data_IF_489949793232
#
_entry.id   IF_489949793232
#
_cell.length_a   1.000
_cell.length_b   1.000
_cell.length_c   1.000
_cell.angle_alpha   90.00
_cell.angle_beta   90.00
_cell.angle_gamma   90.00
#
_symmetry.space_group_name_H-M   'P 1'
#
loop_
_entity.id
_entity.type
_entity.pdbx_description
1 polymer ?
#
# COMPACT_ATOMS: atom_id res chain seq x y z
N UNK A 1 69.97 39.18 -24.77
CA UNK A 1 68.71 39.58 -25.13
C UNK A 1 67.47 38.87 -24.44
N UNK A 2 66.85 39.26 -23.55
CA UNK A 2 65.42 38.93 -23.37
C UNK A 2 65.13 37.15 -23.16
N UNK A 3 64.97 36.70 -21.59
CA UNK A 3 63.95 37.16 -20.54
C UNK A 3 62.70 37.06 -20.75
N UNK A 4 62.03 36.51 -20.53
CA UNK A 4 60.52 36.09 -20.22
C UNK A 4 60.06 34.71 -19.77
N UNK A 5 60.06 34.00 -18.65
CA UNK A 5 58.87 34.10 -17.59
C UNK A 5 57.63 33.97 -18.05
N UNK A 6 57.53 32.21 -17.56
CA UNK A 6 55.85 31.98 -17.33
C UNK A 6 55.61 31.16 -16.11
N UNK A 7 55.53 31.44 -14.98
CA UNK A 7 54.94 30.93 -14.20
C UNK A 7 53.70 31.19 -14.22
N UNK A 8 53.38 30.05 -14.58
CA UNK A 8 51.21 30.18 -14.04
C UNK A 8 50.81 29.38 -12.48
N UNK A 9 51.16 30.38 -12.23
CA UNK A 9 50.65 30.29 -10.35
C UNK A 9 49.36 29.94 -11.05
N UNK A 10 48.86 29.33 -10.72
CA UNK A 10 47.05 29.37 -10.17
C UNK A 10 46.78 29.22 -8.93
N UNK A 11 46.81 30.24 -8.35
CA UNK A 11 46.21 30.06 -7.22
C UNK A 11 45.80 29.35 -6.20
N UNK A 12 45.44 28.77 -4.84
CA UNK A 12 44.63 28.28 -4.71
C UNK A 12 43.34 28.18 -4.52
N UNK A 13 42.46 27.03 -4.29
CA UNK A 13 41.21 26.49 -4.38
C UNK A 13 41.11 26.58 -2.34
N UNK A 14 41.38 27.78 -2.03
CA UNK A 14 40.95 28.51 -0.98
C UNK A 14 39.74 28.58 -0.90
N UNK A 15 39.27 27.02 0.10
CA UNK A 15 38.21 27.10 0.99
C UNK A 15 37.17 28.09 0.98
N UNK A 16 36.50 28.20 -0.16
CA UNK A 16 35.01 29.02 -0.18
C UNK A 16 33.81 27.60 0.90
N UNK A 17 34.78 26.57 1.19
CA UNK A 17 33.49 26.48 2.62
C UNK A 17 33.22 27.33 3.86
N UNK A 18 32.77 28.14 2.95
CA UNK A 18 32.33 29.12 4.29
C UNK A 18 31.36 28.38 5.02
N UNK A 19 32.05 27.61 6.62
CA UNK A 19 31.39 26.89 7.31
C UNK A 19 29.77 28.20 7.85
N UNK A 20 28.96 27.28 7.48
CA UNK A 20 27.80 28.23 7.92
C UNK A 20 27.29 27.61 8.95
N UNK A 21 27.38 28.44 9.97
CA UNK A 21 27.21 28.83 11.34
C UNK A 21 26.84 27.15 12.41
N UNK A 22 27.77 26.94 13.15
CA UNK A 22 28.13 25.29 13.67
C UNK A 22 26.95 24.93 14.48
N UNK A 23 26.27 26.34 14.83
CA UNK A 23 24.93 25.81 15.76
C UNK A 23 23.64 25.55 14.98
N UNK A 24 23.75 26.47 13.59
CA UNK A 24 22.26 25.81 12.83
C UNK A 24 22.81 23.96 12.30
N UNK A 25 24.17 23.88 12.03
CA UNK A 25 24.01 22.67 11.65
C UNK A 25 23.95 21.43 12.66
N UNK A 26 24.53 21.19 13.43
CA UNK A 26 24.56 20.66 14.56
C UNK A 26 22.76 20.49 15.44
N UNK A 27 21.74 21.54 14.94
CA UNK A 27 20.04 21.91 15.10
C UNK A 27 19.97 21.01 14.36
N UNK A 28 20.24 21.43 12.94
CA UNK A 28 19.44 20.45 11.67
C UNK A 28 19.90 18.73 11.67
N UNK A 29 21.17 18.65 11.92
CA UNK A 29 21.62 17.01 12.01
C UNK A 29 20.32 16.30 13.59
N UNK A 30 20.21 16.98 14.53
CA UNK A 30 19.78 16.39 15.21
C UNK A 30 18.13 15.93 15.15
N UNK A 31 17.58 17.53 14.60
CA UNK A 31 16.11 17.10 13.89
C UNK A 31 15.77 15.88 12.94
N UNK A 32 17.06 15.87 12.02
CA UNK A 32 17.13 14.67 11.38
C UNK A 32 17.30 13.34 11.59
N UNK A 33 18.14 13.09 12.66
CA UNK A 33 18.32 12.13 12.78
C UNK A 33 16.70 11.76 14.63
N UNK A 34 16.03 12.64 15.30
CA UNK A 34 14.97 12.83 15.40
C UNK A 34 13.39 12.07 14.78
N UNK A 35 13.52 13.09 13.09
CA UNK A 35 12.58 12.81 12.40
C UNK A 35 12.81 11.33 11.46
N UNK A 36 13.96 10.69 11.04
CA UNK A 36 14.11 9.38 10.43
C UNK A 36 13.30 8.24 11.00
N UNK A 37 12.83 8.35 12.20
CA UNK A 37 12.56 6.69 13.01
C UNK A 37 11.25 7.13 13.33
N UNK A 38 10.53 8.33 12.85
CA UNK A 38 9.29 9.02 13.19
C UNK A 38 8.42 8.84 11.65
N UNK A 39 9.63 9.05 10.36
CA UNK A 39 9.06 8.68 9.07
C UNK A 39 8.92 7.25 8.41
N UNK A 40 10.16 6.32 9.42
CA UNK A 40 10.01 5.03 9.50
C UNK A 40 8.89 4.35 9.67
N UNK A 41 8.45 4.86 11.04
CA UNK A 41 7.06 4.44 11.95
C UNK A 41 5.74 4.74 10.93
N UNK A 42 5.61 5.61 10.43
CA UNK A 42 4.60 6.18 9.55
C UNK A 42 4.65 5.24 8.77
N UNK A 43 5.93 4.93 7.27
CA UNK A 43 6.04 4.50 6.52
C UNK A 43 5.51 2.49 6.93
N UNK A 44 5.78 2.03 7.91
CA UNK A 44 5.41 0.87 8.40
C UNK A 44 3.95 0.60 8.72
N UNK A 45 3.49 1.75 9.36
CA UNK A 45 1.93 1.78 8.90
C UNK A 45 1.44 1.66 8.04
N UNK A 46 1.78 2.77 6.74
CA UNK A 46 1.01 2.60 5.62
C UNK A 46 1.05 1.24 4.89
N UNK A 47 2.05 0.40 5.07
CA UNK A 47 2.68 -0.55 3.76
C UNK A 47 1.82 -1.71 4.46
N UNK A 48 1.36 -1.82 5.81
CA UNK A 48 0.76 -2.77 6.42
C UNK A 48 -0.45 -2.79 6.41
N UNK A 49 -1.43 -1.83 5.49
CA UNK A 49 -2.66 -2.01 5.06
C UNK A 49 -2.78 -2.45 3.72
N UNK A 50 -1.74 -2.87 2.74
CA UNK A 50 -1.38 -3.28 1.39
C UNK A 50 -0.99 -4.86 1.74
N UNK A 51 -1.67 -5.69 0.82
CA UNK A 51 -0.78 -6.71 -0.02
C UNK A 51 -0.40 -6.39 -1.41
N UNK A 52 0.95 -6.66 -1.06
CA UNK A 52 2.02 -6.47 -2.00
C UNK A 52 2.51 -7.30 -2.41
N UNK A 53 2.36 -7.71 -4.11
CA UNK A 53 3.06 -8.98 -4.61
C UNK A 53 3.87 -7.97 -5.59
N UNK A 54 5.45 -7.79 -5.80
CA UNK A 54 6.04 -7.01 -7.12
C UNK A 54 6.07 -7.83 -8.14
N UNK A 55 6.47 -9.33 -7.80
CA UNK A 55 6.37 -10.28 -9.01
C UNK A 55 5.42 -9.86 -10.18
N UNK A 56 3.79 -9.63 -9.71
CA UNK A 56 2.79 -9.84 -10.27
C UNK A 56 2.44 -8.21 -10.64
N UNK A 57 2.69 -7.13 -9.90
CA UNK A 57 3.06 -5.76 -9.72
C UNK A 57 1.48 -5.30 -9.62
N UNK A 58 1.46 -6.62 -8.25
CA UNK A 58 -0.26 -6.62 -7.25
C UNK A 58 -0.01 -5.51 -6.10
N UNK A 59 -0.92 -4.58 -6.11
CA UNK A 59 -0.75 -3.58 -4.87
C UNK A 59 -2.36 -3.49 -4.86
N UNK A 60 -2.54 -4.19 -3.53
CA UNK A 60 -4.45 -3.95 -3.31
C UNK A 60 -4.54 -3.69 -1.61
N UNK A 61 -5.23 -2.69 -1.61
CA UNK A 61 -5.27 -1.84 -0.35
C UNK A 61 -6.27 -2.77 0.46
N UNK A 62 -5.70 -3.68 2.07
CA UNK A 62 -6.86 -3.97 2.90
C UNK A 62 -7.22 -3.15 3.84
N UNK A 63 -8.81 -2.93 3.83
CA UNK A 63 -9.52 -2.01 5.19
C UNK A 63 -10.32 -3.13 5.82
N UNK A 64 -10.15 -3.44 7.13
CA UNK A 64 -10.73 -4.27 7.94
C UNK A 64 -11.69 -3.44 9.02
N UNK A 65 -12.56 -3.31 9.27
CA UNK A 65 -13.03 -2.64 10.21
C UNK A 65 -12.50 -3.54 11.81
N UNK A 66 -11.81 -4.12 11.55
CA UNK A 66 -10.97 -4.44 13.09
C UNK A 66 -10.07 -4.90 12.88
N UNK A 67 -9.06 -5.69 14.17
CA UNK A 67 -7.74 -5.69 14.40
C UNK A 67 -7.06 -6.18 13.39
N UNK A 68 -5.80 -5.98 13.75
CA UNK A 68 -4.84 -6.75 12.58
C UNK A 68 -4.92 -8.20 12.06
N UNK A 69 -5.31 -8.76 13.19
CA UNK A 69 -5.68 -10.14 12.65
C UNK A 69 -6.57 -10.47 11.49
N UNK A 70 -7.51 -9.44 11.44
CA UNK A 70 -8.27 -10.02 10.34
C UNK A 70 -7.92 -9.40 9.01
N UNK A 71 -6.72 -8.54 8.74
CA UNK A 71 -5.87 -8.39 7.67
C UNK A 71 -5.21 -8.86 7.18
N UNK A 72 -4.41 -10.21 7.85
CA UNK A 72 -3.77 -10.72 8.07
C UNK A 72 -4.67 -12.36 7.58
N UNK A 73 -5.51 -12.36 7.54
CA UNK A 73 -6.63 -13.14 7.48
C UNK A 73 -6.89 -13.12 5.80
N UNK A 74 -7.14 -11.72 5.23
CA UNK A 74 -7.86 -11.24 3.79
C UNK A 74 -6.68 -11.12 3.18
N UNK A 75 -5.06 -11.01 3.54
CA UNK A 75 -3.39 -11.52 2.55
C UNK A 75 -3.88 -12.56 2.58
N UNK A 76 -3.64 -13.80 3.67
CA UNK A 76 -3.89 -14.82 3.13
C UNK A 76 -4.55 -15.63 2.39
N UNK A 77 -6.22 -15.39 2.34
CA UNK A 77 -6.79 -15.59 1.17
C UNK A 77 -6.64 -15.54 -0.24
N UNK A 78 -5.54 -14.03 -0.39
CA UNK A 78 -5.72 -13.87 -1.83
C UNK A 78 -4.20 -14.47 -1.92
N UNK A 79 -3.52 -14.96 -0.76
CA UNK A 79 -2.08 -15.70 -1.36
C UNK A 79 -2.94 -16.91 -1.34
N UNK A 80 -3.31 -17.44 -0.61
CA UNK A 80 -3.95 -19.23 -1.73
C UNK A 80 -4.92 -18.98 -2.90
N UNK A 81 -5.28 -17.65 -2.65
CA UNK A 81 -6.27 -17.83 -4.36
C UNK A 81 -4.79 -17.76 -5.48
N UNK A 82 -3.57 -16.83 -4.62
CA UNK A 82 -2.39 -16.74 -6.08
C UNK A 82 -1.98 -18.24 -6.44
N UNK A 83 -1.91 -19.14 -5.04
CA UNK A 83 -1.43 -20.77 -5.42
C UNK A 83 -2.48 -21.83 -5.80
N UNK A 84 -3.59 -21.74 -5.43
CA UNK A 84 -5.10 -22.18 -5.98
C UNK A 84 -4.86 -22.64 -7.49
N UNK A 85 -5.46 -20.95 -7.71
CA UNK A 85 -5.84 -20.02 -9.09
C UNK A 85 -5.76 -19.00 -9.69
N UNK A 86 -4.45 -19.37 -10.35
CA UNK A 86 -3.35 -18.20 -10.83
C UNK A 86 -4.16 -17.44 -11.44
N UNK A 87 -4.90 -17.71 -12.57
CA UNK A 87 -5.87 -17.06 -13.60
C UNK A 87 -6.65 -15.85 -12.57
N UNK A 88 -7.50 -16.42 -12.11
CA UNK A 88 -8.29 -15.69 -11.34
C UNK A 88 -7.37 -14.25 -10.32
N UNK A 89 -6.30 -14.77 -9.61
CA UNK A 89 -5.53 -14.03 -8.82
C UNK A 89 -4.76 -12.64 -9.89
N UNK A 90 -4.46 -13.65 -11.22
CA UNK A 90 -3.84 -12.14 -11.91
C UNK A 90 -5.25 -11.42 -12.28
N UNK A 91 -6.31 -11.71 -13.01
CA UNK A 91 -7.63 -11.04 -12.52
C UNK A 91 -7.98 -9.73 -11.52
N UNK A 92 -7.85 -10.60 -10.34
CA UNK A 92 -8.49 -9.56 -9.32
C UNK A 92 -7.34 -8.49 -8.98
N UNK A 93 -5.62 -9.25 -9.20
CA UNK A 93 -4.66 -8.18 -9.39
C UNK A 93 -4.85 -7.13 -10.25
N UNK A 94 -5.06 -6.94 -11.64
CA UNK A 94 -5.49 -6.14 -12.45
C UNK A 94 -6.63 -5.37 -12.18
N UNK A 95 -7.53 -6.02 -11.50
CA UNK A 95 -8.99 -5.18 -12.11
C UNK A 95 -9.34 -4.75 -10.18
N UNK A 96 -8.78 -5.27 -9.22
CA UNK A 96 -9.43 -4.90 -7.84
C UNK A 96 -7.95 -4.16 -7.26
N UNK A 97 -8.54 -2.79 -6.86
CA UNK A 97 -7.73 -1.49 -5.90
C UNK A 97 -7.73 -1.59 -4.35
N UNK A 98 -8.68 -2.24 -3.73
CA UNK A 98 -9.00 -2.54 -2.60
C UNK A 98 -9.89 -3.52 -2.62
N UNK A 99 -9.89 -4.29 -1.10
CA UNK A 99 -10.49 -5.38 -0.74
C UNK A 99 -11.10 -4.70 0.82
N UNK A 100 -12.38 -4.94 0.83
CA UNK A 100 -12.82 -4.18 2.28
C UNK A 100 -13.93 -5.17 2.59
N UNK A 101 -13.04 -5.25 4.01
CA UNK A 101 -13.99 -6.35 5.36
C UNK A 101 -14.99 -5.47 5.78
N UNK A 102 -16.10 -5.48 4.82
CA UNK A 102 -17.44 -4.55 5.45
C UNK A 102 -18.60 -5.54 5.00
N UNK A 103 -19.71 -5.68 5.25
CA UNK A 103 -21.03 -5.63 4.05
C UNK A 103 -20.80 -5.12 3.08
N UNK A 104 -21.59 -5.69 1.78
CA UNK A 104 -22.05 -5.05 0.73
C UNK A 104 -22.74 -4.21 1.07
N UNK A 105 -22.12 -2.23 0.04
CA UNK A 105 -22.51 -1.53 0.12
C UNK A 105 -23.71 -1.37 -1.79
N UNK A 106 -24.92 -1.52 -0.93
CA UNK A 106 -25.86 -1.47 -2.53
C UNK A 106 -26.48 0.06 -2.10
N UNK A 107 -25.88 1.38 -2.78
CA UNK A 107 -26.39 2.66 -3.75
C UNK A 107 -27.84 2.70 -4.23
N UNK A 108 -29.19 2.75 -3.61
CA UNK A 108 -30.38 2.50 -4.97
C UNK A 108 -29.73 4.00 -5.18
N UNK A 109 -30.04 4.34 -6.41
CA UNK A 109 -29.72 5.52 -7.19
C UNK A 109 -31.42 6.19 -6.89
N UNK A 110 -32.60 5.73 -6.77
CA UNK A 110 -33.75 6.63 -6.41
C UNK A 110 -34.21 6.69 -4.84
N UNK A 111 -33.35 6.56 -4.12
CA UNK A 111 -33.25 6.27 -2.81
C UNK A 111 -31.97 6.58 -2.33
N UNK A 112 -31.72 7.80 -1.76
CA UNK A 112 -30.40 8.45 -1.69
C UNK A 112 -29.97 7.20 -0.04
N UNK A 113 -30.84 6.31 0.20
CA UNK A 113 -30.30 5.27 1.25
C UNK A 113 -29.47 4.23 1.02
N UNK A 114 -28.65 4.50 1.87
CA UNK A 114 -27.54 2.97 1.54
C UNK A 114 -28.43 1.46 2.21
N UNK A 115 -28.08 0.90 0.89
CA UNK A 115 -29.04 -0.68 1.45
C UNK A 115 -27.63 -1.77 1.94
N UNK A 116 -26.98 -2.41 2.84
CA UNK A 116 -26.32 -2.67 3.24
C UNK A 116 -26.92 -4.38 2.87
N UNK A 117 -26.08 -5.27 1.79
CA UNK A 117 -26.60 -6.73 1.37
C UNK A 117 -25.82 -7.58 1.95
N UNK A 118 -26.41 -9.02 2.69
CA UNK A 118 -26.05 -9.96 3.55
C UNK A 118 -25.62 -10.94 2.78
N UNK A 119 -24.94 -10.28 1.90
CA UNK A 119 -23.95 -11.59 0.89
C UNK A 119 -22.51 -11.51 1.34
N UNK A 120 -21.69 -12.94 1.14
CA UNK A 120 -20.85 -13.42 1.40
C UNK A 120 -19.80 -12.07 0.82
N UNK A 121 -19.73 -11.81 -0.30
CA UNK A 121 -19.08 -10.93 -0.74
C UNK A 121 -19.58 -9.91 -2.11
N UNK A 122 -18.89 -9.09 -2.21
CA UNK A 122 -19.34 -8.56 -3.95
C UNK A 122 -18.88 -7.54 -4.33
N UNK A 123 -18.44 -7.42 -5.74
CA UNK A 123 -17.42 -6.20 -6.14
C UNK A 123 -18.85 -5.08 -6.42
N UNK A 124 -17.74 -3.55 -6.74
CA UNK A 124 -18.50 -2.92 -6.62
C UNK A 124 -18.01 -2.58 -8.64
N UNK A 125 -18.76 -2.73 -9.60
CA UNK A 125 -18.37 -2.51 -10.74
C UNK A 125 -17.75 -1.09 -10.74
N UNK A 126 -16.80 -0.89 -11.87
CA UNK A 126 -15.78 0.24 -12.46
C UNK A 126 -15.31 1.07 -11.14
N UNK A 127 -15.39 0.73 -9.92
CA UNK A 127 -14.54 1.26 -8.66
C UNK A 127 -13.36 0.45 -8.35
N UNK A 128 -13.29 -0.74 -8.79
CA UNK A 128 -12.19 -1.58 -8.31
C UNK A 128 -12.23 -1.96 -6.69
N UNK A 129 -13.16 -1.78 -6.28
CA UNK A 129 -13.73 -2.31 -5.15
C UNK A 129 -14.59 -3.84 -4.60
N UNK A 130 -13.78 -4.23 -3.89
CA UNK A 130 -14.40 -6.18 -3.38
C UNK A 130 -14.86 -5.67 -1.99
N UNK A 131 -16.16 -6.39 -1.51
CA UNK A 131 -16.41 -6.50 -0.31
C UNK A 131 -16.27 -7.73 0.21
N UNK A 132 -16.27 -8.16 0.99
CA UNK A 132 -16.17 -9.40 1.94
C UNK A 132 -16.47 -9.47 3.19
N UNK A 133 -17.58 -10.18 3.71
CA UNK A 133 -18.13 -10.40 4.64
C UNK A 133 -17.25 -10.65 6.16
N UNK A 134 -16.93 -9.94 7.41
CA UNK A 134 -15.91 -10.10 8.05
C UNK A 134 -16.48 -11.51 8.66
N UNK A 135 -15.39 -12.50 9.49
CA UNK A 135 -15.42 -13.77 9.60
C UNK A 135 -15.81 -13.01 11.47
N UNK A 136 -16.94 -12.94 11.84
CA UNK A 136 -17.72 -13.30 13.13
C UNK A 136 -17.81 -15.01 13.51
N UNK A 137 -17.05 -15.41 14.42
CA UNK A 137 -16.65 -16.53 14.43
C UNK A 137 -17.34 -18.16 14.21
N UNK A 138 -18.73 -17.40 13.76
CA UNK A 138 -19.66 -18.74 13.70
C UNK A 138 -20.37 -18.42 12.30
N UNK A 139 -19.79 -17.45 11.52
CA UNK A 139 -20.16 -17.68 10.16
C UNK A 139 -19.98 -17.67 9.21
N UNK A 140 -18.58 -17.72 8.65
CA UNK A 140 -18.16 -17.98 7.11
C UNK A 140 -16.40 -18.89 7.95
N UNK A 141 -16.04 -19.71 6.83
CA UNK A 141 -14.84 -20.82 6.73
C UNK A 141 -13.75 -19.66 5.75
N UNK A 142 -12.41 -20.11 6.58
CA UNK A 142 -11.71 -19.22 5.35
C UNK A 142 -11.63 -19.43 4.00
N UNK A 143 -11.76 -20.97 3.76
CA UNK A 143 -11.90 -21.49 2.65
C UNK A 143 -13.53 -21.21 1.63
N UNK A 144 -14.54 -20.96 2.32
CA UNK A 144 -15.84 -20.49 1.92
C UNK A 144 -15.04 -19.15 1.10
N UNK A 145 -14.33 -18.25 1.95
CA UNK A 145 -13.82 -16.63 1.49
C UNK A 145 -13.06 -16.71 0.47
N UNK A 146 -11.78 -18.00 0.07
CA UNK A 146 -11.29 -17.93 -1.09
C UNK A 146 -12.03 -18.18 -2.15
N UNK A 147 -13.02 -19.10 -2.32
CA UNK A 147 -14.37 -19.52 -3.25
C UNK A 147 -14.99 -18.38 -3.61
N UNK A 148 -15.18 -17.89 -2.48
CA UNK A 148 -16.39 -16.57 -2.81
C UNK A 148 -15.10 -15.40 -3.85
N UNK A 149 -13.88 -14.80 -3.30
CA UNK A 149 -12.93 -14.27 -4.00
C UNK A 149 -12.60 -14.24 -5.26
N UNK A 150 -12.31 -16.01 -5.55
CA UNK A 150 -12.17 -16.35 -6.89
C UNK A 150 -13.61 -16.62 -7.48
N UNK A 151 -14.59 -16.92 -7.23
CA UNK A 151 -15.85 -16.71 -7.86
C UNK A 151 -16.13 -14.56 -8.78
N UNK A 152 -15.61 -14.10 -7.88
CA UNK A 152 -15.54 -12.47 -8.21
C UNK A 152 -14.83 -12.38 -9.12
N UNK A 153 -13.14 -13.10 -8.71
CA UNK A 153 -12.47 -12.51 -9.48
C UNK A 153 -12.83 -13.13 -11.11
N UNK A 154 -13.30 -14.55 -11.07
CA UNK A 154 -13.74 -14.88 -12.57
C UNK A 154 -15.19 -14.06 -12.87
N UNK A 155 -15.77 -13.04 -12.70
CA UNK A 155 -16.62 -12.27 -13.44
C UNK A 155 -16.01 -10.84 -13.66
N UNK A 156 -14.74 -10.47 -13.36
CA UNK A 156 -13.93 -9.57 -13.63
C UNK A 156 -13.34 -9.75 -15.19
N UNK A 157 -13.83 -8.55 -16.43
CA UNK A 157 -13.91 -9.25 -17.14
C UNK A 157 -13.50 -7.43 -18.12
#
# INVERSE_FOLDING_TARGET
MISLYEESAYSGIESTLRFRNPKKTKLFTLLFILALPVAFGIFILFVSQYYIDPENYCLIKVRTSGMDTSRNTVKGIIATLKRTDYINYLKLCRNVRAIDESPCILSDEKTSKIFMQNNNGCYLKNTGYVFIKPLNGKDTDFNDRVKVLSKIASSLE
#
